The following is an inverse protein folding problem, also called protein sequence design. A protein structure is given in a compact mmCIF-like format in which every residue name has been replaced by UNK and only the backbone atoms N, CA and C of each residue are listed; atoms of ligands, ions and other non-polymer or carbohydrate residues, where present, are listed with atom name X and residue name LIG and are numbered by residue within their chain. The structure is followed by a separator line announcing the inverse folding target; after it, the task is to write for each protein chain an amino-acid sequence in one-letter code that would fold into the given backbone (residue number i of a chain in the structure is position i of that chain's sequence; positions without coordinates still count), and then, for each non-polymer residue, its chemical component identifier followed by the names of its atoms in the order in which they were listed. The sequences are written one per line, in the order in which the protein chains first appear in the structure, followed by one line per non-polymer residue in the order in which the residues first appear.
data_IF_324613024813
#
_entry.id   IF_324613024813
#
_cell.length_a   1.000
_cell.length_b   1.000
_cell.length_c   1.000
_cell.angle_alpha   90.00
_cell.angle_beta   90.00
_cell.angle_gamma   90.00
#
_symmetry.space_group_name_H-M   'P 1'
#
loop_
_entity.id
_entity.type
_entity.pdbx_description
1 polymer ?
#
# COMPACT_ATOMS: atom_id res chain seq x y z
N UNK A 1 5.31 -5.59 45.88
CA UNK A 1 4.51 -4.99 44.85
C UNK A 1 4.44 -6.37 43.27
N UNK A 2 3.15 -6.68 43.06
CA UNK A 2 3.25 -7.44 42.21
C UNK A 2 3.37 -7.52 40.82
N UNK A 3 4.42 -8.26 40.30
CA UNK A 3 4.62 -8.13 38.75
C UNK A 3 3.42 -9.58 38.23
N UNK A 4 2.25 -8.87 38.11
CA UNK A 4 1.35 -9.47 36.85
C UNK A 4 2.37 -8.88 35.98
N UNK A 5 2.35 -10.52 35.00
CA UNK A 5 2.60 -10.32 33.68
C UNK A 5 1.60 -9.39 32.35
N UNK A 6 2.23 -8.69 31.70
CA UNK A 6 1.64 -7.34 30.90
C UNK A 6 1.04 -8.02 30.16
N UNK A 7 0.21 -9.36 30.14
CA UNK A 7 -0.43 -10.23 29.33
C UNK A 7 -1.85 -10.33 29.81
N UNK A 8 -1.73 -10.12 31.54
CA UNK A 8 -2.99 -10.37 32.10
C UNK A 8 -3.77 -8.78 32.38
N UNK A 9 -3.25 -7.85 31.91
CA UNK A 9 -3.99 -6.41 31.53
C UNK A 9 -4.69 -6.09 30.32
N UNK A 10 -4.30 -7.04 29.35
CA UNK A 10 -5.20 -7.03 28.08
C UNK A 10 -6.44 -7.55 28.06
N UNK A 11 -7.70 -6.91 27.61
CA UNK A 11 -9.02 -6.57 27.55
C UNK A 11 -9.63 -8.55 27.15
N UNK A 12 -10.09 -9.58 27.82
CA UNK A 12 -10.77 -10.20 27.17
C UNK A 12 -11.32 -10.42 25.86
N UNK A 13 -12.30 -9.06 25.31
CA UNK A 13 -12.07 -8.95 24.33
C UNK A 13 -11.17 -8.86 23.34
N UNK A 14 -10.03 -8.24 23.62
CA UNK A 14 -9.24 -8.22 22.60
C UNK A 14 -8.49 -9.21 22.60
N UNK A 15 -8.46 -10.52 23.36
CA UNK A 15 -7.64 -11.47 23.39
C UNK A 15 -8.92 -12.38 22.71
N UNK A 16 -9.72 -12.30 22.74
CA UNK A 16 -10.89 -13.08 21.78
C UNK A 16 -11.14 -12.65 20.55
N UNK A 17 -11.05 -11.11 20.21
CA UNK A 17 -10.26 -10.51 18.88
C UNK A 17 -9.03 -11.34 18.28
N UNK A 18 -8.33 -11.32 19.00
CA UNK A 18 -7.46 -12.01 18.94
C UNK A 18 -7.16 -13.33 19.21
N UNK A 19 -8.33 -14.02 17.70
CA UNK A 19 -8.41 -15.45 17.53
C UNK A 19 -6.92 -15.79 17.19
N UNK A 20 -6.37 -16.92 17.61
CA UNK A 20 -5.42 -16.70 17.28
C UNK A 20 -5.14 -17.54 16.05
N UNK A 21 -3.80 -17.20 15.09
CA UNK A 21 -3.50 -17.47 13.96
C UNK A 21 -3.63 -18.64 13.84
N UNK A 22 -3.01 -19.83 15.05
CA UNK A 22 -3.34 -20.99 14.76
C UNK A 22 -5.01 -21.65 14.67
N UNK A 23 -5.74 -20.93 15.09
CA UNK A 23 -7.04 -21.11 15.54
C UNK A 23 -7.80 -20.95 14.08
N UNK A 24 -7.22 -20.13 13.15
CA UNK A 24 -7.78 -19.71 11.96
C UNK A 24 -7.52 -20.83 10.91
N UNK A 25 -6.53 -20.69 11.17
CA UNK A 25 -5.22 -22.24 9.85
C UNK A 25 -6.16 -23.77 10.37
N UNK A 26 -6.24 -24.23 11.44
CA UNK A 26 -6.98 -25.05 11.91
C UNK A 26 -8.14 -24.92 11.35
N UNK A 27 -9.41 -23.82 10.86
CA UNK A 27 -11.08 -23.90 10.70
C UNK A 27 -11.19 -23.59 9.05
N UNK A 28 -9.64 -23.91 8.29
CA UNK A 28 -9.46 -23.30 6.81
C UNK A 28 -10.67 -24.40 6.03
N UNK A 29 -11.68 -24.93 6.17
CA UNK A 29 -12.05 -25.77 5.71
C UNK A 29 -13.35 -25.36 4.46
N UNK A 30 -13.22 -24.17 4.89
CA UNK A 30 -14.14 -23.35 3.77
C UNK A 30 -14.14 -22.08 3.35
N UNK A 31 -12.69 -21.66 3.32
CA UNK A 31 -11.78 -20.82 2.63
C UNK A 31 -11.37 -20.83 1.36
N UNK A 32 -10.99 -20.03 0.80
CA UNK A 32 -10.21 -20.08 -0.78
C UNK A 32 -8.92 -20.12 -0.48
N UNK A 33 -8.26 -21.08 -1.07
CA UNK A 33 -7.03 -21.37 -1.39
C UNK A 33 -5.63 -20.38 -1.54
N UNK A 34 -6.33 -19.07 -2.18
CA UNK A 34 -5.55 -17.34 -1.96
C UNK A 34 -5.50 -17.14 -1.14
N UNK A 35 -6.85 -17.23 0.30
CA UNK A 35 -7.34 -16.24 1.10
C UNK A 35 -6.90 -17.57 2.26
N UNK A 36 -6.77 -18.87 2.97
CA UNK A 36 -6.03 -19.63 3.56
C UNK A 36 -4.37 -18.98 3.42
N UNK A 37 -3.74 -18.92 2.14
CA UNK A 37 -2.33 -18.71 2.09
C UNK A 37 -2.24 -17.42 2.38
N UNK A 38 -2.99 -16.68 2.44
CA UNK A 38 -2.39 -15.59 2.98
C UNK A 38 -2.65 -15.01 4.15
N UNK A 39 -3.45 -15.79 5.40
CA UNK A 39 -3.53 -15.73 6.08
C UNK A 39 -2.69 -16.52 7.25
N UNK A 40 -1.77 -17.35 6.43
CA UNK A 40 -0.99 -18.40 7.12
C UNK A 40 0.57 -17.27 6.62
N UNK A 41 0.61 -16.14 5.91
CA UNK A 41 1.39 -15.00 5.71
C UNK A 41 1.13 -14.12 6.57
N UNK A 42 -0.06 -13.83 7.21
CA UNK A 42 -0.17 -12.81 8.20
C UNK A 42 -0.96 -11.45 6.89
N UNK A 43 -1.25 -11.61 5.94
CA UNK A 43 -1.19 -10.55 5.29
C UNK A 43 -3.06 -10.27 5.13
N UNK A 44 -3.71 -10.95 5.87
CA UNK A 44 -5.00 -10.54 5.97
C UNK A 44 -5.45 -10.72 7.18
N UNK A 45 -6.46 -9.95 7.57
CA UNK A 45 -7.41 -10.10 9.00
C UNK A 45 -7.99 -10.82 9.53
N UNK A 46 -7.60 -12.00 10.48
CA UNK A 46 -8.54 -13.61 10.89
C UNK A 46 -9.84 -12.62 11.60
N UNK A 47 -9.77 -11.41 11.96
CA UNK A 47 -10.95 -11.76 12.92
C UNK A 47 -12.24 -11.38 12.24
N UNK A 48 -12.22 -11.36 10.42
CA UNK A 48 -13.35 -10.94 9.81
C UNK A 48 -14.13 -11.99 8.89
N UNK A 49 -13.70 -13.02 9.07
CA UNK A 49 -14.47 -14.49 8.67
C UNK A 49 -15.27 -14.82 9.32
N UNK A 50 -15.75 -14.39 10.75
CA UNK A 50 -16.86 -14.88 11.61
C UNK A 50 -17.61 -13.96 11.81
N UNK A 51 -17.94 -12.78 11.19
CA UNK A 51 -18.67 -11.99 11.22
C UNK A 51 -19.44 -11.78 10.35
N UNK A 52 -20.78 -11.78 10.55
CA UNK A 52 -22.30 -12.06 9.85
C UNK A 52 -22.72 -10.93 9.28
N UNK A 53 -23.33 -11.04 7.96
CA UNK A 53 -24.49 -10.56 7.40
C UNK A 53 -24.79 -8.99 8.38
N UNK A 54 -25.13 -9.48 9.44
CA UNK A 54 -25.61 -7.81 9.98
C UNK A 54 -24.51 -7.07 10.73
N UNK A 55 -23.28 -7.27 10.93
CA UNK A 55 -22.01 -6.31 11.21
C UNK A 55 -22.08 -5.50 10.06
N UNK A 56 -22.10 -6.11 9.07
CA UNK A 56 -21.51 -5.09 7.66
C UNK A 56 -22.76 -4.71 7.27
N UNK A 57 -23.89 -5.11 6.78
CA UNK A 57 -25.06 -4.90 6.39
C UNK A 57 -25.34 -3.46 6.47
N UNK A 58 -25.21 -2.53 7.48
CA UNK A 58 -25.63 -1.36 8.26
C UNK A 58 -24.21 -0.16 7.89
N UNK A 59 -22.99 -0.94 6.93
CA UNK A 59 -22.41 0.05 6.69
C UNK A 59 -23.14 1.61 5.59
N UNK A 60 -22.85 2.75 6.22
CA UNK A 60 -23.19 3.96 5.73
C UNK A 60 -22.75 3.45 3.73
N UNK A 61 -22.86 4.68 2.65
CA UNK A 61 -22.38 4.54 1.55
C UNK A 61 -21.15 5.16 1.56
N UNK A 62 -20.45 5.74 2.64
CA UNK A 62 -19.13 6.25 2.73
C UNK A 62 -18.78 5.47 3.19
N UNK A 63 -18.95 4.48 3.98
CA UNK A 63 -17.23 3.29 4.40
C UNK A 63 -17.66 2.06 3.06
N UNK A 64 -18.42 1.88 2.31
CA UNK A 64 -18.39 0.80 1.29
C UNK A 64 -18.21 1.92 0.09
N UNK A 65 -17.65 3.12 0.07
CA UNK A 65 -17.21 3.97 -1.34
C UNK A 65 -16.00 3.89 -0.40
N UNK A 66 -15.42 4.07 0.37
CA UNK A 66 -14.01 3.90 1.32
C UNK A 66 -13.28 2.70 0.76
N UNK A 67 -14.22 1.67 0.99
CA UNK A 67 -13.58 0.30 0.97
C UNK A 67 -13.55 -0.28 -0.99
N UNK A 68 -14.47 0.60 -1.42
CA UNK A 68 -14.34 -0.12 -2.96
C UNK A 68 -13.42 1.01 -3.55
N UNK A 69 -13.09 2.16 -2.70
CA UNK A 69 -12.04 2.90 -3.31
C UNK A 69 -10.47 1.96 -2.96
N UNK A 70 -9.99 1.66 -1.88
CA UNK A 70 -8.90 1.08 -1.59
C UNK A 70 -9.15 -0.47 -1.70
N UNK A 71 -10.15 -1.46 -2.85
CA UNK A 71 -10.39 -2.33 -3.71
C UNK A 71 -9.72 -1.91 -5.27
N UNK A 72 -9.99 -0.78 -5.49
CA UNK A 72 -9.11 -0.65 -6.72
C UNK A 72 -7.59 -0.74 -6.58
N UNK A 73 -7.19 0.25 -5.47
CA UNK A 73 -5.53 0.39 -5.15
C UNK A 73 -5.29 -1.26 -5.33
N UNK A 74 -5.83 -2.03 -4.10
CA UNK A 74 -5.43 -3.30 -4.31
C UNK A 74 -5.32 -4.31 -5.48
N UNK A 75 -6.27 -4.18 -6.43
CA UNK A 75 -6.20 -4.59 -7.57
C UNK A 75 -5.33 -3.91 -8.86
N UNK A 76 -4.87 -2.78 -8.63
CA UNK A 76 -4.03 -1.98 -9.28
C UNK A 76 -2.49 -2.60 -9.07
N UNK A 77 -2.41 -2.56 -7.49
CA UNK A 77 -1.34 -3.26 -7.51
C UNK A 77 -1.08 -4.70 -7.28
N UNK A 78 -1.92 -5.57 -6.82
CA UNK A 78 -1.94 -6.88 -7.33
C UNK A 78 -1.85 -7.56 -8.83
N UNK A 79 -2.49 -6.35 -10.00
CA UNK A 79 -2.25 -6.80 -10.93
C UNK A 79 -0.65 -6.13 -11.75
N UNK A 80 -0.48 -4.96 -11.47
CA UNK A 80 1.37 -4.47 -11.59
C UNK A 80 2.09 -5.65 -11.35
N UNK A 81 2.48 -6.11 -9.84
CA UNK A 81 3.00 -7.03 -9.56
C UNK A 81 2.93 -8.70 -10.29
N UNK A 82 1.85 -8.78 -10.58
CA UNK A 82 1.79 -9.98 -11.11
C UNK A 82 2.17 -9.73 -12.90
N UNK A 83 1.82 -8.51 -13.82
CA UNK A 83 3.00 -8.43 -14.64
C UNK A 83 4.07 -8.29 -14.87
N UNK A 84 5.01 -7.76 -13.90
CA UNK A 84 6.34 -7.72 -12.84
C UNK A 84 7.13 -8.78 -13.07
N UNK A 85 5.79 -9.88 -12.67
CA UNK A 85 6.83 -11.30 -12.64
C UNK A 85 6.69 -12.28 -13.61
N UNK A 86 5.49 -11.57 -14.89
CA UNK A 86 5.26 -12.81 -15.72
C UNK A 86 3.82 -13.48 -15.97
N UNK A 87 2.92 -12.73 -14.15
CA UNK A 87 1.93 -13.57 -14.07
C UNK A 87 0.32 -13.18 -14.49
N UNK A 88 0.48 -11.92 -14.91
CA UNK A 88 -0.89 -11.49 -15.61
C UNK A 88 -1.80 -12.29 -16.69
N UNK A 89 -2.73 -12.06 -16.28
CA UNK A 89 -3.45 -12.66 -17.51
C UNK A 89 -3.50 -11.93 -18.84
N UNK A 90 -2.66 -10.50 -18.79
CA UNK A 90 -2.53 -9.65 -20.50
C UNK A 90 -1.35 -10.25 -20.55
N UNK A 91 -1.12 -11.11 -21.67
CA UNK A 91 0.27 -11.64 -22.29
C UNK A 91 1.04 -10.89 -22.84
N UNK A 92 0.75 -9.46 -23.47
CA UNK A 92 1.45 -8.03 -23.15
C UNK A 92 1.95 -7.25 -22.28
N UNK A 93 1.69 -7.37 -21.45
CA UNK A 93 2.36 -7.01 -20.18
C UNK A 93 3.42 -7.73 -19.35
N UNK A 94 3.46 -9.33 -19.61
CA UNK A 94 4.58 -10.08 -19.59
C UNK A 94 5.42 -9.87 -20.36
N UNK A 95 5.09 -9.49 -21.69
CA UNK A 95 6.49 -9.79 -22.60
C UNK A 95 6.74 -8.14 -22.37
N UNK A 96 5.94 -7.05 -21.82
CA UNK A 96 6.87 -5.59 -21.85
C UNK A 96 7.54 -6.00 -20.83
N UNK A 97 7.18 -6.07 -19.75
CA UNK A 97 7.97 -6.40 -18.34
C UNK A 97 9.58 -7.57 -18.74
N UNK A 98 9.08 -8.02 -19.79
CA UNK A 98 10.25 -9.36 -19.33
C UNK A 98 11.71 -9.07 -19.67
N UNK A 99 11.89 -7.15 -20.11
CA UNK A 99 13.60 -7.17 -20.05
C UNK A 99 14.16 -7.43 -18.58
N UNK A 100 13.44 -5.94 -17.90
CA UNK A 100 13.02 -5.62 -16.65
C UNK A 100 13.12 -6.91 -15.68
N UNK A 101 12.37 -7.84 -15.57
CA UNK A 101 12.35 -9.10 -14.63
C UNK A 101 13.42 -9.66 -14.85
N UNK A 102 14.41 -9.89 -16.25
CA UNK A 102 15.73 -10.65 -16.50
C UNK A 102 16.74 -9.36 -15.71
N UNK A 103 16.39 -8.28 -15.32
CA UNK A 103 16.99 -7.37 -14.61
C UNK A 103 17.37 -7.68 -12.84
N UNK A 104 15.86 -8.18 -12.50
CA UNK A 104 15.27 -8.39 -10.96
C UNK A 104 16.68 -9.57 -10.31
N UNK A 105 17.13 -8.85 -9.50
CA UNK A 105 17.81 -9.45 -8.39
C UNK A 105 17.08 -10.54 -7.59
N UNK A 106 17.70 -12.00 -7.52
CA UNK A 106 16.90 -13.28 -6.48
C UNK A 106 16.58 -13.31 -5.26
N UNK A 107 16.86 -12.32 -5.18
CA UNK A 107 16.80 -11.64 -3.55
C UNK A 107 15.22 -10.71 -3.33
N UNK A 108 15.46 -10.22 -4.30
CA UNK A 108 14.66 -8.96 -4.77
C UNK A 108 13.20 -9.59 -5.38
N UNK A 109 13.27 -10.59 -5.97
CA UNK A 109 12.54 -11.51 -6.98
C UNK A 109 11.57 -12.30 -5.77
N UNK A 110 12.32 -12.54 -5.06
CA UNK A 110 11.72 -13.26 -3.89
C UNK A 110 10.54 -12.56 -3.01
N UNK A 111 11.41 -11.31 -2.81
CA UNK A 111 9.99 -10.05 -1.63
C UNK A 111 9.03 -9.65 -2.63
N UNK A 112 9.14 -9.18 -4.04
CA UNK A 112 8.47 -8.75 -4.95
C UNK A 112 7.04 -10.29 -5.23
N UNK A 113 7.57 -11.67 -5.22
CA UNK A 113 6.61 -12.28 -5.33
C UNK A 113 5.68 -12.59 -4.31
N UNK A 114 6.48 -12.08 -2.47
CA UNK A 114 5.48 -12.05 -1.69
C UNK A 114 4.38 -11.45 -1.03
N UNK A 115 5.26 -9.95 -1.90
CA UNK A 115 4.30 -8.40 -1.96
C UNK A 115 3.09 -8.99 -2.70
N UNK A 116 3.19 -9.20 -4.11
CA UNK A 116 2.38 -9.75 -5.08
C UNK A 116 1.18 -10.75 -4.35
N UNK A 117 1.79 -11.48 -3.29
CA UNK A 117 1.05 -13.06 -2.70
C UNK A 117 0.00 -11.89 -1.67
N UNK A 118 0.27 -10.67 -1.14
CA UNK A 118 -0.10 -9.62 -0.09
C UNK A 118 -1.50 -9.01 -1.33
N UNK A 119 -0.92 -8.48 -1.96
CA UNK A 119 -2.27 -7.72 -2.77
C UNK A 119 -3.04 -8.55 -3.25
N UNK A 120 -2.47 -9.98 -3.60
CA UNK A 120 -3.82 -10.63 -4.16
C UNK A 120 -4.62 -10.87 -3.08
N UNK A 121 -4.13 -11.23 -1.83
CA UNK A 121 -4.72 -11.56 -1.27
C UNK A 121 -5.52 -10.18 -0.23
N UNK A 122 -5.18 -9.09 -0.24
CA UNK A 122 -6.12 -8.17 0.30
C UNK A 122 -6.92 -7.40 -0.94
N UNK A 123 -6.85 -7.97 -1.93
CA UNK A 123 -7.79 -7.74 -3.12
C UNK A 123 -9.31 -9.28 -3.14
N UNK A 124 -8.93 -11.01 -2.07
CA UNK A 124 -9.56 -11.82 -2.04
C UNK A 124 -10.61 -11.00 -1.28
N UNK A 125 -9.71 -10.53 0.14
CA UNK A 125 -10.34 -10.35 1.48
C UNK A 125 -12.03 -9.06 1.26
N UNK A 126 -10.71 -7.75 0.46
CA UNK A 126 -11.75 -7.17 0.41
C UNK A 126 -13.04 -6.97 -0.56
N UNK A 127 -13.32 -8.15 -1.79
CA UNK A 127 -13.67 -8.23 -2.45
C UNK A 127 -15.15 -9.20 -1.82
N UNK A 128 -14.50 -9.99 -0.86
CA UNK A 128 -15.81 -10.72 0.17
C UNK A 128 -15.94 -10.13 1.13
N UNK A 129 -15.61 -8.98 1.70
CA UNK A 129 -16.35 -8.06 2.23
C UNK A 129 -17.11 -7.38 1.54
N UNK A 130 -16.99 -6.53 0.85
CA UNK A 130 -17.91 -5.83 -0.24
C UNK A 130 -18.83 -6.93 -0.68
N UNK A 131 -18.94 -8.03 -1.00
CA UNK A 131 -19.86 -8.99 -1.38
C UNK A 131 -20.84 -8.92 -0.33
N UNK A 132 -20.18 -8.79 0.85
CA UNK A 132 -21.21 -8.99 1.88
C UNK A 132 -22.55 -7.03 2.31
N UNK A 133 -21.45 -6.67 1.66
CA UNK A 133 -21.65 -5.15 1.98
C UNK A 133 -22.93 -4.15 1.40
N UNK A 134 -23.17 -4.62 0.29
CA UNK A 134 -24.29 -3.91 -0.67
C UNK A 134 -24.11 -4.54 -2.18
N UNK A 135 -23.78 -5.69 -2.47
CA UNK A 135 -23.83 -6.62 -3.42
C UNK A 135 -22.47 -6.80 -4.18
N UNK A 136 -22.40 -7.58 -5.46
CA UNK A 136 -21.38 -8.15 -6.07
C UNK A 136 -20.21 -6.69 -6.32
N UNK A 137 -18.84 -7.03 -5.61
CA UNK A 137 -17.77 -6.03 -5.65
C UNK A 137 -17.97 -5.63 -7.37
N UNK A 138 -17.49 -4.76 -7.20
CA UNK A 138 -16.72 -4.36 -9.06
C UNK A 138 -15.54 -5.40 -9.67
N UNK A 139 -15.77 -5.56 -10.77
CA UNK A 139 -14.85 -6.77 -11.40
C UNK A 139 -14.06 -5.76 -12.12
N UNK A 140 -12.43 -5.85 -11.07
CA UNK A 140 -10.93 -5.43 -11.89
C UNK A 140 -10.70 -6.46 -13.02
N UNK A 141 -10.34 -6.49 -14.46
CA UNK A 141 -9.70 -7.31 -14.69
C UNK A 141 -8.08 -6.41 -15.12
N UNK A 142 -7.13 -7.25 -15.43
CA UNK A 142 -5.95 -7.02 -15.70
C UNK A 142 -5.89 -5.89 -17.06
N UNK A 143 -6.75 -5.75 -17.79
CA UNK A 143 -6.74 -4.99 -18.87
C UNK A 143 -7.73 -3.34 -18.38
N UNK A 144 -7.92 -3.75 -17.27
CA UNK A 144 -8.52 -2.27 -16.93
C UNK A 144 -7.36 -1.19 -15.91
N UNK A 145 -5.89 -1.85 -16.47
CA UNK A 145 -4.94 -1.17 -15.78
C UNK A 145 -4.07 -0.71 -16.78
N UNK A 146 -3.34 0.58 -16.50
CA UNK A 146 -2.30 0.94 -17.57
C UNK A 146 -0.69 1.28 -16.81
N UNK A 147 0.43 0.11 -16.31
CA UNK A 147 1.45 0.60 -15.62
C UNK A 147 2.37 1.43 -16.55
N UNK A 148 1.86 1.68 -17.70
CA UNK A 148 3.11 3.18 -18.13
C UNK A 148 2.65 3.90 -18.02
N UNK A 149 1.17 4.48 -17.12
CA UNK A 149 0.85 5.40 -16.74
C UNK A 149 0.13 6.96 -17.65
N UNK A 150 -0.49 5.81 -19.26
CA UNK A 150 -0.62 6.39 -20.14
C UNK A 150 -2.09 6.69 -20.23
N UNK A 151 -2.89 6.29 -19.41
CA UNK A 151 -4.24 5.57 -19.94
C UNK A 151 -4.90 4.60 -20.82
N UNK A 152 -4.11 4.29 -21.34
CA UNK A 152 -4.67 2.64 -21.87
C UNK A 152 -3.66 2.84 -23.63
N UNK A 153 -2.61 3.93 -23.66
CA UNK A 153 -1.79 4.49 -24.64
C UNK A 153 -0.74 2.77 -24.45
N UNK A 154 -0.57 2.61 -23.23
CA UNK A 154 0.54 1.49 -22.83
C UNK A 154 1.74 2.17 -23.16
N UNK A 155 1.84 3.50 -23.71
CA UNK A 155 3.07 4.17 -23.70
C UNK A 155 3.24 5.67 -22.97
N UNK A 156 2.85 5.78 -21.77
CA UNK A 156 3.23 6.85 -20.75
C UNK A 156 3.96 6.98 -20.08
N UNK A 157 4.07 8.11 -19.35
CA UNK A 157 5.76 8.33 -18.90
C UNK A 157 6.42 7.56 -17.60
N UNK A 158 5.70 6.11 -17.26
CA UNK A 158 6.27 5.34 -16.87
C UNK A 158 6.49 3.99 -17.49
N UNK A 159 6.15 4.10 -19.03
CA UNK A 159 6.65 3.25 -19.64
C UNK A 159 8.11 2.10 -19.38
N UNK A 160 9.51 2.95 -19.44
CA UNK A 160 10.31 3.12 -18.82
C UNK A 160 10.66 1.67 -17.65
N UNK A 161 9.48 1.80 -16.79
CA UNK A 161 9.81 0.85 -15.55
C UNK A 161 9.50 -0.93 -16.14
N UNK A 162 9.32 -0.65 -17.51
CA UNK A 162 9.02 -2.39 -18.59
C UNK A 162 10.77 -2.55 -18.45
N UNK A 163 11.61 -1.66 -18.69
CA UNK A 163 12.66 -1.76 -19.46
C UNK A 163 14.22 -1.51 -18.56
N UNK A 164 13.75 -1.13 -17.24
CA UNK A 164 14.68 -0.18 -16.37
C UNK A 164 14.68 -0.70 -14.87
N UNK A 165 15.57 -1.34 -14.35
CA UNK A 165 15.46 -1.75 -12.81
C UNK A 165 15.26 -0.62 -11.62
N UNK A 166 16.11 0.81 -12.01
CA UNK A 166 15.87 1.01 -11.17
C UNK A 166 14.65 1.90 -11.25
N UNK A 167 14.15 2.55 -12.61
CA UNK A 167 12.71 2.79 -13.08
C UNK A 167 11.58 2.57 -12.40
N UNK A 168 11.47 0.78 -12.73
CA UNK A 168 10.75 0.09 -11.92
C UNK A 168 10.58 -0.24 -10.62
N UNK A 169 11.75 -0.02 -9.86
CA UNK A 169 11.59 -0.06 -8.38
C UNK A 169 11.38 1.46 -7.51
N UNK A 170 11.41 2.63 -8.62
CA UNK A 170 10.75 4.27 -8.42
C UNK A 170 9.37 3.90 -8.70
N UNK A 171 9.21 3.40 -9.69
CA UNK A 171 7.30 3.02 -9.82
C UNK A 171 7.13 2.10 -8.74
N UNK A 172 7.77 1.03 -8.15
CA UNK A 172 6.74 -0.20 -7.20
C UNK A 172 7.30 0.63 -6.15
N UNK A 173 8.12 1.70 -5.77
CA UNK A 173 7.87 2.55 -4.06
C UNK A 173 6.89 3.53 -4.33
N UNK A 174 6.47 4.18 -5.47
CA UNK A 174 5.36 4.86 -6.12
C UNK A 174 4.19 4.63 -5.52
N UNK A 175 3.71 3.46 -5.71
CA UNK A 175 2.32 2.73 -5.75
C UNK A 175 2.22 2.24 -4.08
N UNK A 176 3.46 1.93 -3.64
CA UNK A 176 3.28 1.43 -2.05
C UNK A 176 2.88 2.21 -1.48
N UNK A 177 4.10 3.24 -1.49
CA UNK A 177 4.09 5.02 -0.53
C UNK A 177 2.06 4.80 -0.92
N UNK A 178 1.96 5.39 -2.05
CA UNK A 178 0.59 5.91 -2.56
C UNK A 178 -0.59 5.10 -1.33
N UNK A 179 -0.45 3.55 -1.41
CA UNK A 179 -1.34 2.55 -1.05
C UNK A 179 -1.19 2.73 0.64
N UNK A 180 -0.24 3.06 1.20
CA UNK A 180 -0.29 3.62 2.55
C UNK A 180 -0.79 4.84 3.12
N UNK A 181 -0.80 5.49 2.15
CA UNK A 181 -0.96 7.13 2.75
C UNK A 181 -2.60 7.27 2.48
N UNK A 182 -2.66 6.40 1.16
CA UNK A 182 -4.30 6.35 1.02
C UNK A 182 -5.20 5.72 2.13
N UNK A 183 -4.71 4.62 2.79
CA UNK A 183 -5.62 3.95 4.27
C UNK A 183 -5.31 4.57 5.06
N UNK A 184 -3.90 5.35 5.20
CA UNK A 184 -4.71 6.35 6.47
C UNK A 184 -5.30 7.30 6.29
N UNK A 185 -5.39 7.76 4.73
CA UNK A 185 -6.55 9.12 4.65
C UNK A 185 -7.71 8.93 5.06
N UNK A 186 -7.98 7.33 4.60
CA UNK A 186 -9.82 6.95 4.57
C UNK A 186 -9.94 6.71 6.24
N UNK A 187 -8.67 6.40 7.32
CA UNK A 187 -9.27 5.75 8.37
C UNK A 187 -9.98 6.51 9.20
N UNK A 188 -10.30 8.07 8.54
CA UNK A 188 -11.41 8.57 9.89
C UNK A 188 -12.60 8.57 9.08
N UNK A 189 -12.53 7.98 8.16
CA UNK A 189 -13.88 7.68 7.25
C UNK A 189 -14.66 6.25 7.73
N UNK A 190 -14.05 5.62 8.66
CA UNK A 190 -14.20 3.89 9.10
C UNK A 190 -14.47 4.37 10.12
N UNK A 191 -14.14 5.30 11.14
CA UNK A 191 -14.13 5.70 12.48
C UNK A 191 -15.72 5.29 12.88
N UNK A 192 -16.76 4.81 12.69
CA UNK A 192 -18.23 4.39 13.16
C UNK A 192 -18.43 3.47 13.20
N UNK A 193 -16.89 2.19 11.98
CA UNK A 193 -17.22 0.39 12.56
C UNK A 193 -16.05 0.27 12.84
N UNK A 194 -15.86 -0.40 13.43
CA UNK A 194 -14.78 -0.66 14.64
C UNK A 194 -14.14 -1.90 13.62
N UNK A 195 -14.81 -2.70 13.14
CA UNK A 195 -14.43 -3.70 12.61
C UNK A 195 -14.11 -3.78 11.05
N UNK A 196 -14.51 -3.01 9.85
CA UNK A 196 -14.28 -2.53 9.02
C UNK A 196 -12.79 -1.65 9.37
N UNK A 197 -12.93 -0.60 10.28
CA UNK A 197 -11.43 0.16 10.60
C UNK A 197 -10.59 -0.78 10.88
N UNK A 198 -10.59 -2.04 11.87
CA UNK A 198 -9.40 -2.84 12.10
C UNK A 198 -9.02 -3.46 11.06
N UNK A 199 -9.60 -3.83 9.34
CA UNK A 199 -9.84 -4.47 8.75
C UNK A 199 -9.00 -3.84 8.10
N UNK A 200 -9.07 -2.37 7.99
CA UNK A 200 -8.18 -1.57 7.28
C UNK A 200 -6.95 -1.04 7.51
N UNK A 201 -7.23 -0.95 9.25
CA UNK A 201 -5.48 -0.80 9.81
C UNK A 201 -4.69 -1.86 9.77
N UNK A 202 -5.05 -3.44 9.55
CA UNK A 202 -3.95 -4.30 9.26
C UNK A 202 -3.73 -4.44 8.25
N UNK A 203 -4.04 -4.59 7.11
CA UNK A 203 -3.83 -3.97 5.63
C UNK A 203 -2.81 -2.67 5.50
N UNK A 204 -3.21 -1.50 5.97
CA UNK A 204 -1.86 -0.91 6.21
C UNK A 204 -0.99 -0.82 6.78
N UNK A 205 -0.73 -1.79 8.26
CA UNK A 205 0.31 -2.31 8.22
C UNK A 205 0.92 -3.48 7.32
N UNK A 206 0.47 -4.14 6.55
CA UNK A 206 1.16 -4.91 5.88
C UNK A 206 1.68 -3.74 4.69
N UNK A 207 1.28 -2.94 3.80
CA UNK A 207 1.58 -1.73 3.13
C UNK A 207 2.92 -1.23 3.26
N UNK A 208 2.98 -0.91 4.99
CA UNK A 208 3.73 -0.19 5.57
C UNK A 208 5.36 -0.97 5.56
N UNK A 209 4.69 -2.35 5.83
CA UNK A 209 6.01 -3.45 5.39
C UNK A 209 6.73 -3.53 4.46
N UNK A 210 5.63 -3.32 3.09
CA UNK A 210 6.16 -3.71 1.21
C UNK A 210 7.25 -2.16 1.29
N UNK A 211 6.67 -0.90 2.00
CA UNK A 211 6.89 0.12 1.75
C UNK A 211 8.39 0.20 1.76
N UNK A 212 8.80 -0.41 3.53
CA UNK A 212 10.04 -0.76 3.77
C UNK A 212 10.58 -1.61 3.11
N UNK A 213 10.22 -2.50 2.62
CA UNK A 213 10.70 -3.60 2.24
C UNK A 213 11.46 -3.22 0.40
N UNK A 214 10.74 -2.89 -0.47
CA UNK A 214 10.77 -1.62 -1.45
C UNK A 214 12.12 -0.95 -1.60
N UNK A 215 11.67 -0.19 -0.34
CA UNK A 215 13.35 0.84 -0.15
C UNK A 215 14.10 0.09 0.36
N UNK A 216 14.40 -0.89 0.93
CA UNK A 216 15.20 -2.03 1.14
C UNK A 216 15.77 -2.36 -0.24
N UNK A 217 15.31 -2.58 -1.09
CA UNK A 217 15.51 -3.62 -2.49
C UNK A 217 16.11 -2.37 -2.89
N UNK A 218 15.64 -1.09 -3.19
CA UNK A 218 16.15 -0.13 -3.34
C UNK A 218 17.64 0.24 -3.34
N UNK A 219 18.14 0.50 -1.95
CA UNK A 219 19.32 0.89 -1.32
C UNK A 219 20.14 -0.86 -1.52
N UNK A 220 19.95 -1.83 -1.72
CA UNK A 220 20.58 -3.29 -2.31
C UNK A 220 21.11 -3.05 -3.65
N UNK A 221 19.97 -2.29 -4.35
CA UNK A 221 20.52 -2.14 -5.73
C UNK A 221 21.00 -0.47 -6.28
N UNK A 222 21.47 -0.10 -5.15
CA UNK A 222 22.35 1.51 -5.72
C UNK A 222 21.83 2.47 -5.62
N UNK A 223 20.31 2.50 -5.25
CA UNK A 223 19.72 4.15 -4.38
C UNK A 223 20.46 4.77 -3.19
N UNK A 224 20.53 5.89 -3.23
CA UNK A 224 21.50 6.77 -2.12
C UNK A 224 21.01 6.90 -1.16
N UNK A 225 21.83 6.93 -0.06
CA UNK A 225 21.35 6.69 1.16
C UNK A 225 20.20 7.97 1.65
N UNK A 226 19.64 8.53 1.02
CA UNK A 226 18.31 9.62 1.53
C UNK A 226 17.11 8.94 1.15
N UNK A 227 17.28 7.63 0.72
CA UNK A 227 15.99 6.25 0.39
C UNK A 227 16.47 5.44 1.94
N UNK A 228 15.94 5.73 2.49
CA UNK A 228 15.38 5.25 3.98
C UNK A 228 14.68 3.59 4.02
N UNK A 229 15.52 3.13 4.65
CA UNK A 229 14.77 1.77 5.13
C UNK A 229 13.58 1.41 5.82
N UNK A 230 13.07 2.84 6.30
CA UNK A 230 12.15 2.53 8.18
C UNK A 230 10.63 2.90 7.30
N UNK A 231 10.92 3.24 6.47
CA UNK A 231 9.41 3.42 6.01
C UNK A 231 9.21 5.19 6.41
N UNK A 232 10.02 5.39 6.63
CA UNK A 232 10.05 7.28 6.92
C UNK A 232 10.17 8.16 6.02
N UNK A 233 9.68 8.99 5.50
CA UNK A 233 10.14 9.76 4.57
C UNK A 233 11.03 10.74 5.11
N UNK A 234 12.18 11.20 4.27
CA UNK A 234 12.91 12.41 4.89
C UNK A 234 13.06 13.67 3.86
N UNK A 235 12.04 14.42 4.18
CA UNK A 235 11.89 16.01 3.55
C UNK A 235 10.48 15.40 2.33
N UNK A 236 10.67 16.36 1.57
CA UNK A 236 9.55 16.56 0.97
C UNK A 236 9.60 16.19 -1.03
N UNK A 237 9.01 16.16 -1.92
CA UNK A 237 8.52 15.87 -2.82
C UNK A 237 9.06 14.95 -3.69
N UNK A 238 9.23 15.15 -5.21
CA UNK A 238 9.81 13.99 -5.63
C UNK A 238 11.10 13.04 -5.26
N UNK A 239 11.94 14.16 -4.81
CA UNK A 239 13.73 13.87 -4.19
C UNK A 239 13.29 12.37 -3.00
N UNK A 240 12.21 12.68 -2.59
CA UNK A 240 12.00 11.77 -1.53
C UNK A 240 11.69 10.04 -1.95
N UNK A 241 10.64 10.18 -2.98
CA UNK A 241 10.39 9.12 -3.91
C UNK A 241 12.01 8.77 -4.42
N UNK A 242 12.85 9.32 -4.25
CA UNK A 242 14.33 8.69 -5.42
C UNK A 242 14.08 8.77 -6.42
N UNK A 243 12.94 10.23 -7.36
CA UNK A 243 13.29 10.60 -8.39
C UNK A 243 14.72 10.21 -8.95
N UNK A 244 15.39 11.30 -8.23
CA UNK A 244 17.25 11.79 -8.41
C UNK A 244 17.71 10.01 -8.67
N UNK A 245 17.37 8.72 -8.54
CA UNK A 245 17.89 7.29 -8.42
C UNK A 245 17.81 7.08 -9.63
N UNK A 246 17.05 7.83 -10.92
CA UNK A 246 16.93 7.78 -12.27
C UNK A 246 17.62 8.39 -13.04
N UNK A 247 18.08 7.88 -13.59
CA UNK A 247 18.85 9.05 -14.80
C UNK A 247 17.80 9.59 -15.92
N UNK A 248 17.67 11.05 -15.96
CA UNK A 248 16.82 11.71 -16.45
C UNK A 248 15.49 11.07 -16.71
N UNK A 249 14.77 11.22 -15.58
CA UNK A 249 13.35 11.21 -15.34
C UNK A 249 12.44 12.20 -15.71
N UNK A 250 11.59 11.26 -16.83
CA UNK A 250 10.34 12.12 -17.09
C UNK A 250 9.57 13.12 -16.53
N UNK A 251 9.57 14.40 -17.12
CA UNK A 251 8.84 15.75 -15.74
C UNK A 251 7.83 15.36 -15.55
N UNK A 252 6.80 14.57 -15.82
CA UNK A 252 5.42 13.92 -15.54
C UNK A 252 5.82 12.99 -14.66
N UNK A 253 6.82 12.29 -14.78
CA UNK A 253 7.13 11.19 -13.40
C UNK A 253 7.64 11.92 -12.26
N UNK A 254 8.69 12.97 -12.64
CA UNK A 254 8.79 14.01 -11.72
C UNK A 254 7.22 14.38 -10.89
N UNK A 255 6.38 14.76 -11.87
CA UNK A 255 5.54 15.58 -10.60
C UNK A 255 4.33 14.79 -10.09
N UNK A 256 4.60 12.77 -10.65
CA UNK A 256 3.41 12.00 -10.08
C UNK A 256 4.18 11.76 -8.78
N UNK A 257 5.60 11.77 -8.94
CA UNK A 257 6.02 11.64 -7.64
C UNK A 257 5.89 12.16 -6.35
N UNK A 258 5.63 13.87 -6.69
CA UNK A 258 5.93 14.74 -5.99
C UNK A 258 4.77 14.73 -5.55
N UNK A 259 3.63 13.80 -6.05
CA UNK A 259 2.05 14.15 -5.88
C UNK A 259 1.85 13.31 -4.32
N UNK A 260 2.85 12.58 -4.72
CA UNK A 260 2.75 11.02 -3.11
C UNK A 260 3.31 11.76 -2.23
N UNK A 261 3.90 12.60 -1.97
CA UNK A 261 4.73 13.20 -0.60
C UNK A 261 4.06 14.88 -0.83
N UNK A 262 2.88 15.39 -1.03
CA UNK A 262 2.29 16.73 -1.14
C UNK A 262 2.30 16.64 0.32
N UNK A 263 2.62 17.90 0.62
CA UNK A 263 2.36 17.96 1.96
C UNK A 263 3.48 18.17 2.92
N UNK A 264 4.54 16.90 2.83
CA UNK A 264 5.48 16.62 3.53
C UNK A 264 6.70 17.80 3.72
N UNK A 265 6.42 19.26 4.47
CA UNK A 265 7.46 19.97 4.31
C UNK A 265 8.48 19.84 5.76
N UNK A 266 9.82 20.06 6.24
CA UNK A 266 10.51 19.68 6.98
C UNK A 266 9.94 20.15 8.27
N UNK A 267 9.12 20.93 8.73
CA UNK A 267 8.68 21.60 9.49
C UNK A 267 7.06 21.98 10.13
N UNK A 268 6.47 21.78 8.94
CA UNK A 268 5.02 21.47 9.79
C UNK A 268 4.63 20.07 9.38
N UNK A 269 3.86 19.43 10.79
CA UNK A 269 2.97 18.49 10.56
C UNK A 269 1.80 18.79 11.31
N UNK A 270 0.85 18.78 10.58
CA UNK A 270 -0.19 18.84 11.09
C UNK A 270 -0.72 20.43 11.85
N UNK A 271 -0.42 21.20 11.13
CA UNK A 271 -0.50 22.85 11.91
C UNK A 271 0.35 22.90 12.87
N UNK A 272 1.25 22.02 13.41
CA UNK A 272 2.09 22.66 14.63
C UNK A 272 3.49 23.11 14.17
N UNK A 273 4.37 23.83 14.06
CA UNK A 273 5.53 24.18 13.42
C UNK A 273 6.85 23.89 15.02
N UNK A 274 7.46 22.33 14.78
CA UNK A 274 8.09 22.06 16.07
C UNK A 274 9.63 22.66 15.89
N UNK A 275 9.79 23.47 15.15
CA UNK A 275 11.39 24.18 15.26
C UNK A 275 10.69 25.55 16.23
N UNK A 276 9.70 25.55 16.32
CA UNK A 276 9.45 26.90 17.33
C UNK A 276 8.38 26.79 18.71
N UNK A 277 8.40 25.35 18.88
CA UNK A 277 7.92 24.44 20.16
C UNK A 277 8.81 23.44 21.13
N UNK A 278 9.60 23.47 20.49
CA UNK A 278 10.80 21.87 21.14
C UNK A 278 12.20 22.66 20.91
N UNK A 279 12.25 24.40 21.69
CA UNK A 279 13.68 25.01 21.54
C UNK A 279 14.98 24.11 22.76
N UNK A 280 15.93 23.68 21.46
CA UNK A 280 17.20 23.27 21.89
C UNK A 280 17.67 21.56 21.69
N UNK A 281 16.95 21.09 20.42
CA UNK A 281 16.85 19.96 19.67
C UNK A 281 17.76 20.83 18.53
N UNK A 282 19.32 20.38 18.05
CA UNK A 282 19.29 20.94 17.04
C UNK A 282 18.19 20.96 15.28
N UNK A 283 18.42 22.55 14.44
CA UNK A 283 17.27 22.23 13.58
C UNK A 283 17.06 21.41 12.34
N UNK A 284 18.65 20.80 12.48
CA UNK A 284 18.65 19.82 10.95
C UNK A 284 17.69 18.48 11.47
N UNK A 285 18.93 17.95 12.94
CA UNK A 285 18.09 16.69 13.14
C UNK A 285 16.20 16.46 13.64
N UNK A 286 16.12 17.78 14.56
CA UNK A 286 14.91 17.56 14.31
C UNK A 286 14.05 17.54 13.45
N UNK A 287 13.83 18.35 11.95
CA UNK A 287 13.06 18.92 11.02
C UNK A 287 12.94 17.05 10.67
N UNK A 288 14.18 16.25 10.18
CA UNK A 288 14.31 14.98 9.61
C UNK A 288 13.68 13.86 10.57
N UNK A 289 13.57 14.40 11.77
CA UNK A 289 13.06 13.60 13.07
C UNK A 289 11.09 13.42 12.93
N UNK A 290 10.62 14.67 12.37
CA UNK A 290 9.60 15.07 12.40
C UNK A 290 8.86 14.52 11.27
N UNK A 291 9.35 15.37 9.88
CA UNK A 291 8.76 13.99 8.69
C UNK A 291 9.18 12.85 8.85
N UNK A 292 10.08 12.28 9.75
CA UNK A 292 10.41 10.62 9.68
C UNK A 292 9.07 10.03 10.52
N UNK A 293 8.52 10.62 10.84
CA UNK A 293 7.62 10.79 12.43
C UNK A 293 6.33 10.68 11.88
N UNK A 294 5.73 11.53 10.82
CA UNK A 294 4.95 11.48 10.20
C UNK A 294 4.60 11.54 8.90
N UNK A 295 4.09 10.60 8.69
CA UNK A 295 4.25 10.94 7.05
C UNK A 295 2.50 10.89 6.33
N UNK A 296 2.07 12.32 6.27
CA UNK A 296 0.93 12.66 5.91
C UNK A 296 0.31 11.65 5.32
N UNK A 297 -1.46 11.90 5.59
CA UNK A 297 -2.26 11.37 4.81
C UNK A 297 -2.81 12.07 3.22
N UNK A 298 -2.81 11.34 2.37
CA UNK A 298 -3.11 11.59 1.31
C UNK A 298 -4.79 11.55 0.77
N UNK A 299 -5.33 12.73 0.82
CA UNK A 299 -7.05 12.96 0.36
C UNK A 299 -7.03 11.64 -0.41
N UNK A 300 -8.78 11.16 -0.78
CA UNK A 300 -8.86 10.52 -2.05
C UNK A 300 -8.51 11.11 -3.43
N UNK A 301 -8.65 12.13 -3.59
CA UNK A 301 -8.74 13.40 -4.58
C UNK A 301 -7.21 13.34 -5.15
N UNK A 302 -6.28 13.48 -4.07
CA UNK A 302 -5.09 13.25 -4.25
C UNK A 302 -4.46 12.05 -5.04
N UNK A 303 -5.02 10.97 -4.00
CA UNK A 303 -4.81 9.45 -4.67
C UNK A 303 -5.52 9.59 -5.94
N UNK A 304 -6.65 9.61 -6.55
CA UNK A 304 -6.77 9.63 -7.66
C UNK A 304 -6.21 10.39 -8.56
N UNK A 305 -5.56 12.00 -8.25
CA UNK A 305 -4.69 12.46 -9.03
C UNK A 305 -3.21 11.49 -9.46
N UNK A 306 -2.98 10.60 -8.86
CA UNK A 306 -1.82 10.45 -8.58
C UNK A 306 -1.92 8.83 -9.54
N UNK A 307 -3.11 7.97 -9.32
CA UNK A 307 -3.55 6.52 -9.81
C UNK A 307 -4.23 7.00 -11.33
N UNK A 308 -4.68 8.19 -11.91
CA UNK A 308 -5.68 8.49 -13.13
C UNK A 308 -5.02 7.81 -14.01
N UNK A 309 -3.88 8.19 -14.56
CA UNK A 309 -2.80 7.43 -15.92
C UNK A 309 -2.78 5.95 -16.10
N UNK A 310 -3.32 5.47 -14.58
CA UNK A 310 -2.95 3.81 -14.63
C UNK A 310 -4.20 3.04 -14.43
N UNK A 311 -5.14 3.60 -14.91
CA UNK A 311 -6.74 2.85 -14.60
C UNK A 311 -7.53 3.11 -15.77
N UNK A 312 -8.18 2.63 -16.18
CA UNK A 312 -8.83 2.23 -17.35
C UNK A 312 -10.43 1.83 -17.01
N UNK A 313 -11.76 2.61 -17.57
CA UNK A 313 -11.73 3.56 -17.62
C UNK A 313 -11.21 4.97 -16.47
N UNK A 314 -10.83 5.73 -16.88
CA UNK A 314 -11.10 7.05 -15.52
C UNK A 314 -11.84 6.88 -14.57
N UNK A 315 -11.37 7.23 -13.22
CA UNK A 315 -11.87 7.19 -12.11
C UNK A 315 -12.73 8.61 -11.79
N UNK A 316 -14.35 7.89 -11.74
CA UNK A 316 -15.88 9.12 -11.58
C UNK A 316 -15.06 10.00 -9.78
#
# INVERSE_FOLDING_TARGET
MNNAPILETIDPEIMDRLVSRRDAVKQGAGMSSALAAALAFGSVPIALAGLTKDVFGQAPLSVKQVLDFAFLLENLEAEFYKAVLGESAVVAYNTAFAPVRALIPAKARASITLIRTHEVAHVAFLRGVLDTLGGPARVWAAADFDFTGGNGSQTGPFARATTDLQFLLVATQGFEDTGVRAYKGQAGNLISNDVVLEAALRIHSVEARHVAQIRKIRRENGAPATVRFSGTVRGGGAGAAGADNVTAPPPEVVAALGLIYAGEDFNNVSTLNFSTTLPGVGAGDLAFAISEAFDEPLTKEQVVAIIDGFVIPPIP
#
